data_IF_005428833130
#
_entry.id   IF_005428833130
#
_cell.length_a   1.000
_cell.length_b   1.000
_cell.length_c   1.000
_cell.angle_alpha   90.00
_cell.angle_beta   90.00
_cell.angle_gamma   90.00
#
_symmetry.space_group_name_H-M   'P 1'
#
loop_
_entity.id
_entity.type
_entity.pdbx_description
1 polymer ?
#
# COMPACT_ATOMS: atom_id res chain seq x y z
N UNK A 1 -2.91 -21.46 34.45
CA UNK A 1 -3.25 -22.49 32.94
C UNK A 1 -3.32 -20.82 32.15
N UNK A 2 -2.50 -20.65 31.19
CA UNK A 2 -2.42 -19.30 30.57
C UNK A 2 -2.92 -19.58 29.08
N UNK A 3 -3.85 -18.93 28.71
CA UNK A 3 -4.03 -18.38 27.50
C UNK A 3 -4.46 -17.01 26.46
N UNK A 4 -3.37 -16.91 26.12
CA UNK A 4 -3.03 -15.31 25.49
C UNK A 4 -4.03 -15.11 24.70
N UNK A 5 -5.53 -14.23 24.36
CA UNK A 5 -6.26 -13.74 23.76
C UNK A 5 -5.51 -11.92 23.33
N UNK A 6 -4.34 -12.20 22.77
CA UNK A 6 -3.62 -11.08 21.92
C UNK A 6 -3.55 -11.20 20.32
N UNK A 7 -4.61 -10.97 19.55
CA UNK A 7 -4.62 -10.78 18.47
C UNK A 7 -5.56 -10.44 18.20
N UNK A 8 -6.65 -9.32 18.32
CA UNK A 8 -7.41 -9.06 17.49
C UNK A 8 -7.45 -7.20 18.31
N UNK A 9 -6.63 -6.77 17.95
CA UNK A 9 -6.55 -5.18 18.43
C UNK A 9 -5.65 -4.01 18.25
N UNK A 10 -5.03 -5.09 16.77
CA UNK A 10 -4.25 -4.65 15.83
C UNK A 10 -5.25 -3.90 14.28
N UNK A 11 -6.04 -3.34 14.13
CA UNK A 11 -6.07 -1.65 14.77
C UNK A 11 -7.56 -1.46 13.90
N UNK A 12 -8.68 -1.48 14.79
CA UNK A 12 -9.94 -0.63 14.45
C UNK A 12 -9.41 0.64 13.82
N UNK A 13 -8.88 0.94 14.51
CA UNK A 13 -8.29 2.22 14.44
C UNK A 13 -7.44 2.76 13.12
N UNK A 14 -6.70 2.00 12.59
CA UNK A 14 -5.89 1.85 11.39
C UNK A 14 -7.38 2.06 10.30
N UNK A 15 -8.33 0.89 9.83
CA UNK A 15 -9.47 1.02 9.36
C UNK A 15 -10.67 2.59 9.82
N UNK A 16 -10.67 3.11 11.11
CA UNK A 16 -10.96 4.19 11.38
C UNK A 16 -10.58 5.38 10.73
N UNK A 17 -9.19 5.13 10.58
CA UNK A 17 -8.45 6.60 9.56
C UNK A 17 -9.01 6.50 8.17
N UNK A 18 -8.82 5.35 8.01
CA UNK A 18 -9.52 4.85 6.66
C UNK A 18 -10.92 5.20 6.27
N UNK A 19 -11.90 5.33 7.52
CA UNK A 19 -13.26 5.38 7.51
C UNK A 19 -13.38 6.73 7.58
N UNK A 20 -12.78 7.73 8.51
CA UNK A 20 -13.20 9.04 8.83
C UNK A 20 -13.47 10.06 7.76
N UNK A 21 -14.21 10.03 6.70
CA UNK A 21 -14.92 10.96 6.21
C UNK A 21 -15.82 10.76 5.36
N UNK A 22 -16.79 10.53 5.89
CA UNK A 22 -18.51 11.27 6.23
C UNK A 22 -19.44 10.59 4.81
N UNK A 23 -18.81 10.06 3.83
CA UNK A 23 -19.59 9.33 2.52
C UNK A 23 -19.67 8.84 2.23
N UNK A 24 -19.06 7.56 2.79
CA UNK A 24 -19.40 6.30 2.25
C UNK A 24 -18.25 5.69 1.05
N UNK A 25 -17.16 6.79 0.16
CA UNK A 25 -16.21 6.68 -0.65
C UNK A 25 -15.04 6.52 0.10
N UNK A 26 -14.04 6.07 -1.20
CA UNK A 26 -12.73 5.75 -0.61
C UNK A 26 -11.88 6.40 -1.95
N UNK A 27 -11.32 7.30 -1.71
CA UNK A 27 -10.13 8.04 -2.69
C UNK A 27 -8.65 6.90 -2.60
N UNK A 28 -8.69 6.39 -3.86
CA UNK A 28 -7.48 5.45 -4.17
C UNK A 28 -6.87 5.22 -4.88
N UNK A 29 -5.22 4.73 -4.95
CA UNK A 29 -4.39 4.75 -6.33
C UNK A 29 -5.32 3.23 -6.59
N UNK A 30 -4.71 2.79 -8.24
CA UNK A 30 -4.58 1.06 -8.56
C UNK A 30 -3.34 1.63 -8.86
N UNK A 31 -2.28 0.79 -8.20
CA UNK A 31 -1.09 0.20 -9.08
C UNK A 31 -1.22 -0.87 -9.36
N UNK A 32 -0.36 -1.01 -10.62
CA UNK A 32 0.14 -1.97 -11.05
C UNK A 32 1.38 -3.03 -10.62
N UNK A 33 1.08 -3.92 -10.07
CA UNK A 33 1.92 -4.69 -9.14
C UNK A 33 2.55 -5.83 -10.43
N UNK A 34 4.35 -6.14 -10.40
CA UNK A 34 5.01 -7.04 -10.96
C UNK A 34 4.36 -8.40 -11.01
N UNK A 35 4.02 -9.34 -11.01
CA UNK A 35 3.68 -10.78 -10.91
C UNK A 35 2.27 -10.78 -9.66
N UNK A 36 1.57 -9.89 -10.06
CA UNK A 36 0.75 -9.74 -8.70
C UNK A 36 -0.30 -9.07 -9.80
N UNK A 37 -1.85 -9.42 -8.93
CA UNK A 37 -3.44 -8.45 -8.96
C UNK A 37 -2.42 -7.17 -8.52
N UNK A 38 -3.23 -6.09 -9.16
CA UNK A 38 -3.17 -4.68 -8.55
C UNK A 38 -3.40 -4.34 -7.67
N UNK A 39 -2.53 -3.48 -7.24
CA UNK A 39 -2.82 -3.02 -5.54
C UNK A 39 -3.66 -1.79 -5.55
N UNK A 40 -4.49 -1.78 -4.44
CA UNK A 40 -5.37 -0.65 -4.07
C UNK A 40 -5.15 0.23 -2.59
N UNK A 41 -4.22 1.33 -3.04
CA UNK A 41 -3.65 1.81 -1.69
C UNK A 41 -4.39 2.88 -1.99
N UNK A 42 -4.67 3.44 -0.49
CA UNK A 42 -5.44 4.37 -0.66
C UNK A 42 -4.58 5.89 -0.75
N UNK A 43 -4.98 7.00 -0.83
CA UNK A 43 -4.42 7.97 -0.97
C UNK A 43 -4.26 9.08 0.04
N UNK A 44 -5.32 8.46 1.33
CA UNK A 44 -5.07 9.90 1.87
C UNK A 44 -3.50 9.45 2.96
N UNK A 45 -2.82 7.94 2.36
CA UNK A 45 -1.20 7.72 3.26
C UNK A 45 -0.45 8.01 2.20
N UNK A 46 -1.03 8.92 0.74
CA UNK A 46 0.55 8.84 0.23
C UNK A 46 0.54 10.49 -0.23
N UNK A 47 2.30 10.84 1.23
CA UNK A 47 2.59 12.15 1.00
C UNK A 47 3.06 13.06 -0.18
N UNK A 48 3.36 11.88 -1.07
CA UNK A 48 3.84 12.92 -2.36
C UNK A 48 3.97 11.54 -3.33
N UNK A 49 4.54 11.96 -4.57
CA UNK A 49 4.90 11.08 -5.49
C UNK A 49 6.24 12.08 -6.47
N UNK A 50 7.19 11.61 -6.96
CA UNK A 50 9.18 11.52 -6.97
C UNK A 50 8.71 10.70 -8.25
N UNK A 51 9.35 11.48 -9.63
CA UNK A 51 10.03 10.73 -10.49
C UNK A 51 11.48 10.48 -10.04
N UNK A 52 11.74 9.06 -10.58
CA UNK A 52 12.76 8.52 -9.71
C UNK A 52 13.50 7.66 -10.96
N UNK A 53 14.76 7.03 -10.92
CA UNK A 53 15.25 5.52 -11.36
C UNK A 53 14.72 4.35 -10.35
N UNK A 54 14.03 3.02 -11.30
CA UNK A 54 13.70 2.13 -10.51
C UNK A 54 14.80 1.38 -9.97
N UNK A 55 16.10 1.44 -10.28
CA UNK A 55 17.15 0.57 -9.60
C UNK A 55 17.54 0.78 -8.08
N UNK A 56 17.02 1.82 -7.35
CA UNK A 56 17.41 2.29 -5.82
C UNK A 56 17.22 1.47 -5.16
N UNK A 57 17.80 1.73 -3.89
CA UNK A 57 17.14 0.93 -2.81
C UNK A 57 16.86 2.54 -2.04
N UNK A 58 16.95 3.35 -2.45
CA UNK A 58 16.83 4.79 -1.61
C UNK A 58 15.98 5.71 -2.43
N UNK A 59 15.03 6.57 -1.85
CA UNK A 59 15.19 8.26 -2.98
C UNK A 59 15.17 9.17 -1.96
N UNK A 60 15.91 10.31 -2.52
CA UNK A 60 15.78 11.68 -1.23
C UNK A 60 14.31 12.24 -1.38
N UNK A 61 13.65 12.15 -0.04
CA UNK A 61 12.48 13.38 0.20
C UNK A 61 12.74 14.46 0.92
N UNK A 62 12.99 15.62 0.65
CA UNK A 62 12.85 16.36 1.70
C UNK A 62 14.48 16.49 2.41
N UNK A 63 14.50 16.17 3.71
CA UNK A 63 15.71 15.95 4.31
C UNK A 63 16.14 14.20 4.58
N UNK A 64 15.28 13.84 3.94
CA UNK A 64 14.96 12.42 4.32
C UNK A 64 16.00 10.92 3.23
N UNK A 65 16.47 9.99 3.30
CA UNK A 65 16.47 9.21 2.81
C UNK A 65 15.88 8.03 2.84
N UNK A 66 14.59 7.73 1.98
CA UNK A 66 13.38 6.86 2.00
C UNK A 66 14.14 5.55 1.63
N UNK A 67 13.58 4.56 2.36
CA UNK A 67 13.73 3.13 1.51
C UNK A 67 12.89 2.59 0.98
N UNK A 68 13.78 2.21 -0.14
CA UNK A 68 12.37 1.53 -1.32
C UNK A 68 12.21 0.25 -1.62
N UNK A 69 10.89 0.30 -1.59
CA UNK A 69 10.06 -0.94 -1.60
C UNK A 69 9.27 -0.98 -3.15
N UNK A 70 10.10 -2.13 -3.59
CA UNK A 70 9.93 -2.27 -5.62
C UNK A 70 8.66 -2.94 -5.72
N UNK A 71 7.63 -2.46 -6.49
CA UNK A 71 6.76 -2.88 -6.95
C UNK A 71 6.56 -3.12 -8.69
N UNK A 72 7.18 -2.11 -9.40
CA UNK A 72 7.40 -2.24 -10.76
C UNK A 72 7.96 -3.32 -11.00
N UNK A 73 8.23 -3.61 -12.60
CA UNK A 73 8.75 -4.25 -13.40
C UNK A 73 10.03 -4.31 -13.06
N UNK A 74 10.73 -4.83 -12.96
CA UNK A 74 12.61 -5.51 -13.13
C UNK A 74 13.25 -4.41 -14.32
N UNK A 75 12.49 -4.51 -15.54
CA UNK A 75 13.36 -4.19 -16.74
C UNK A 75 12.87 -2.97 -16.81
N UNK A 76 11.89 -2.01 -16.31
CA UNK A 76 11.94 -0.67 -16.44
C UNK A 76 12.84 0.07 -16.03
N UNK A 77 13.22 1.11 -16.51
CA UNK A 77 14.39 1.51 -15.73
C UNK A 77 13.72 3.15 -14.92
N UNK A 78 13.02 3.85 -15.75
CA UNK A 78 12.56 4.94 -14.99
C UNK A 78 10.85 4.65 -14.37
N UNK A 79 10.57 5.49 -12.86
CA UNK A 79 9.16 5.04 -12.68
C UNK A 79 8.88 6.20 -11.79
N UNK A 80 7.62 5.95 -10.53
CA UNK A 80 7.29 6.79 -9.96
C UNK A 80 7.44 6.00 -8.64
N UNK A 81 8.65 7.09 -7.51
CA UNK A 81 8.65 7.04 -6.06
C UNK A 81 7.35 7.70 -5.37
N UNK A 82 6.26 6.65 -4.98
CA UNK A 82 4.91 7.34 -4.02
C UNK A 82 5.89 7.50 -2.55
N UNK A 83 6.12 8.49 -2.08
CA UNK A 83 6.14 8.23 -0.64
C UNK A 83 5.03 8.28 0.37
N UNK A 84 5.17 7.05 1.18
CA UNK A 84 3.90 6.50 1.89
C UNK A 84 4.23 6.99 3.36
N UNK A 85 3.17 7.41 3.61
CA UNK A 85 2.99 7.43 5.63
C UNK A 85 3.04 6.22 6.42
N UNK A 86 3.92 6.71 7.09
CA UNK A 86 4.03 5.38 8.48
C UNK A 86 3.96 5.60 9.72
N UNK A 87 3.72 5.51 10.97
CA UNK A 87 2.83 5.59 12.30
C UNK A 87 4.15 7.08 12.63
N UNK A 88 5.39 6.97 12.41
CA UNK A 88 6.31 7.36 12.81
C UNK A 88 6.84 8.28 11.38
N UNK A 89 8.01 9.07 11.67
CA UNK A 89 8.63 9.50 10.09
C UNK A 89 9.48 8.68 10.05
N UNK A 90 10.15 8.09 10.86
CA UNK A 90 11.48 6.93 10.75
C UNK A 90 10.43 5.63 10.04
N UNK A 91 9.29 4.99 9.64
CA UNK A 91 8.99 4.22 8.87
C UNK A 91 8.14 4.52 7.53
N UNK A 92 8.53 5.95 7.51
CA UNK A 92 7.96 6.25 5.83
C UNK A 92 8.74 5.66 4.79
N UNK A 93 8.48 5.12 4.30
CA UNK A 93 9.23 4.26 2.75
C UNK A 93 8.45 5.52 1.28
N UNK A 94 9.25 4.76 0.50
CA UNK A 94 8.95 4.64 -0.55
C UNK A 94 8.43 3.36 -1.70
N UNK A 95 7.08 3.41 -2.12
CA UNK A 95 6.82 2.52 -3.14
C UNK A 95 6.75 2.57 -4.84
N UNK A 96 7.69 2.03 -5.39
CA UNK A 96 8.47 2.36 -6.63
C UNK A 96 7.62 1.59 -7.41
N UNK A 97 6.77 2.36 -8.26
CA UNK A 97 5.93 1.68 -9.23
C UNK A 97 6.57 2.26 -10.84
N UNK A 98 5.60 1.70 -11.21
CA UNK A 98 5.84 1.37 -12.90
C UNK A 98 5.51 2.86 -13.22
N UNK A 99 4.73 3.77 -12.94
CA UNK A 99 4.44 5.09 -13.58
C UNK A 99 3.31 5.81 -12.59
N UNK A 100 2.92 7.22 -12.77
CA UNK A 100 1.72 7.91 -11.28
C UNK A 100 0.75 6.95 -11.97
N UNK A 101 0.19 6.40 -10.60
CA UNK A 101 -0.72 5.75 -10.23
C UNK A 101 -1.67 5.94 -10.96
N UNK A 102 -2.96 5.35 -11.59
CA UNK A 102 -4.45 5.96 -11.63
C UNK A 102 -4.89 5.82 -9.83
N UNK A 103 -6.01 7.44 -10.37
CA UNK A 103 -6.89 7.49 -9.04
C UNK A 103 -8.17 7.48 -9.29
N UNK A 104 -8.75 6.55 -8.18
CA UNK A 104 -10.06 6.48 -8.53
C UNK A 104 -11.08 6.40 -7.27
N UNK A 105 -11.73 6.70 -7.40
CA UNK A 105 -13.06 7.39 -6.18
C UNK A 105 -13.69 5.99 -6.25
N UNK A 106 -13.94 5.24 -4.80
CA UNK A 106 -14.67 4.22 -4.86
C UNK A 106 -15.90 4.62 -3.58
N UNK A 107 -16.71 3.91 -3.95
CA UNK A 107 -17.91 3.57 -3.09
C UNK A 107 -17.61 2.22 -2.12
N UNK A 108 -17.42 2.31 -0.91
CA UNK A 108 -16.98 1.05 0.26
C UNK A 108 -17.80 -0.05 0.04
N UNK A 109 -19.41 0.01 -0.30
CA UNK A 109 -20.10 -1.31 -1.33
C UNK A 109 -19.84 -1.59 -1.88
N UNK A 110 -18.86 -1.10 -2.91
CA UNK A 110 -18.32 -1.33 -4.16
C UNK A 110 -17.39 -2.30 -4.13
N UNK A 111 -16.78 -2.64 -3.02
CA UNK A 111 -15.43 -2.83 -2.36
C UNK A 111 -16.24 -4.67 -1.71
N UNK A 112 -15.53 -5.75 -2.26
CA UNK A 112 -16.31 -6.78 -1.34
C UNK A 112 -14.83 -7.77 -1.51
N UNK A 113 -14.75 -8.37 -0.28
CA UNK A 113 -14.32 -9.26 0.07
C UNK A 113 -13.91 -10.07 -0.60
N UNK A 114 -12.55 -10.97 -1.38
CA UNK A 114 -12.50 -12.59 -2.26
C UNK A 114 -11.87 -13.15 -1.60
N UNK A 115 -12.15 -14.19 -0.97
CA UNK A 115 -11.84 -15.41 -0.41
C UNK A 115 -10.55 -15.80 -1.40
N UNK A 116 -9.41 -15.67 -1.41
CA UNK A 116 -8.13 -16.11 -1.55
C UNK A 116 -7.48 -17.18 -0.45
N UNK A 117 -6.28 -17.73 -1.05
CA UNK A 117 -5.31 -18.66 -0.35
C UNK A 117 -4.23 -17.58 -0.47
N UNK A 118 -3.92 -16.75 1.38
CA UNK A 118 -2.94 -15.72 1.39
C UNK A 118 -1.81 -16.48 1.27
N UNK A 119 -0.37 -16.47 0.00
CA UNK A 119 0.41 -17.22 -0.01
C UNK A 119 1.24 -15.58 -0.09
N UNK A 120 1.14 -14.80 -0.19
CA UNK A 120 2.44 -13.72 -0.21
C UNK A 120 2.05 -12.96 1.39
N UNK A 121 2.99 -12.70 2.22
CA UNK A 121 2.82 -11.77 3.65
C UNK A 121 2.79 -10.46 2.90
N UNK A 122 3.38 -10.02 1.88
CA UNK A 122 2.58 -8.39 1.66
C UNK A 122 1.51 -8.09 1.13
N UNK A 123 0.51 -9.23 1.00
CA UNK A 123 -0.90 -8.61 0.88
C UNK A 123 -1.78 -8.89 2.36
N UNK A 124 -2.36 -8.04 2.64
CA UNK A 124 -3.31 -7.98 3.68
C UNK A 124 -4.53 -8.80 3.62
N UNK A 125 -5.10 -8.38 2.43
CA UNK A 125 -6.53 -8.72 1.56
C UNK A 125 -6.64 -8.96 0.32
N UNK A 126 -7.44 -9.73 -0.21
CA UNK A 126 -7.82 -9.57 -1.60
C UNK A 126 -9.61 -9.07 -1.57
N UNK A 127 -9.65 -8.07 -2.49
CA UNK A 127 -10.80 -7.59 -2.60
C UNK A 127 -11.35 -7.50 -4.26
N UNK A 128 -12.32 -7.61 -4.79
CA UNK A 128 -12.90 -7.61 -5.93
C UNK A 128 -14.29 -5.88 -6.25
N UNK A 129 -13.90 -5.74 -7.26
CA UNK A 129 -14.54 -4.07 -7.76
C UNK A 129 -14.54 -4.67 -8.91
N UNK A 130 -16.20 -4.81 -9.54
CA UNK A 130 -16.48 -5.40 -10.73
C UNK A 130 -16.38 -6.52 -10.64
N UNK A 131 -15.62 -6.96 -11.92
CA UNK A 131 -14.69 -7.69 -12.49
C UNK A 131 -13.44 -8.15 -12.05
N UNK A 132 -12.88 -7.15 -11.71
CA UNK A 132 -11.34 -7.47 -11.52
C UNK A 132 -11.29 -7.83 -9.50
N UNK A 133 -9.98 -8.42 -9.64
CA UNK A 133 -9.51 -8.62 -8.40
C UNK A 133 -8.37 -8.02 -8.27
N UNK A 134 -8.40 -6.61 -6.59
CA UNK A 134 -7.36 -6.24 -6.17
C UNK A 134 -6.86 -7.00 -4.96
N UNK A 135 -5.18 -6.46 -4.47
CA UNK A 135 -5.26 -6.87 -3.32
C UNK A 135 -4.84 -5.09 -2.45
N UNK A 136 -5.40 -5.56 -1.24
CA UNK A 136 -4.68 -4.51 -0.21
C UNK A 136 -3.33 -4.75 0.56
N UNK A 137 -2.19 -3.97 0.53
CA UNK A 137 -1.30 -4.30 1.05
C UNK A 137 -1.35 -4.24 2.12
N UNK A 138 0.13 -5.15 3.24
CA UNK A 138 0.15 -5.67 4.33
C UNK A 138 1.65 -4.39 4.27
N UNK A 139 1.03 -2.89 4.90
CA UNK A 139 2.33 -2.03 5.27
C UNK A 139 2.95 -2.62 6.30
N UNK A 140 2.59 -2.90 7.15
CA UNK A 140 3.48 -3.72 8.41
C UNK A 140 4.51 -4.63 8.05
N UNK A 141 4.16 -6.02 6.84
CA UNK A 141 5.08 -6.21 6.43
C UNK A 141 6.25 -5.72 5.60
N UNK A 142 5.50 -5.11 4.59
CA UNK A 142 6.44 -4.21 3.66
C UNK A 142 7.34 -3.55 4.55
N UNK A 143 7.18 -2.68 5.36
CA UNK A 143 8.10 -1.86 6.05
C UNK A 143 8.90 -2.87 6.73
N UNK A 144 9.02 -3.80 7.54
CA UNK A 144 9.61 -5.15 7.79
C UNK A 144 10.57 -5.28 7.21
N UNK A 145 9.99 -5.81 5.74
CA UNK A 145 11.02 -6.23 4.39
C UNK A 145 11.76 -5.32 4.27
N UNK A 146 11.95 -3.79 4.55
CA UNK A 146 12.72 -3.29 3.97
C UNK A 146 13.53 -2.61 5.31
N UNK A 147 13.44 -3.51 6.38
CA UNK A 147 14.38 -3.13 7.38
C UNK A 147 13.99 -1.92 8.36
N UNK A 148 12.21 -1.23 8.74
CA UNK A 148 11.39 -0.41 8.86
C UNK A 148 10.71 -1.21 10.09
#
# INVERSE_FOLDING_TARGET
>A
MSQTTVSNEISQQELQHLITVSTGFIDAYIIDCYGKEPMLLPQNIVLSALDSETQVQSVQWHELNLSVYAVNEPERLNGVALVIEGEDVSQRFALMCNEMPKSVRLRISEIVDEDHVMTDPAIFQYVRMGDQIYHIPNLTHIQSAIGL
#
